data_IF_922662277838
#
_entry.id   IF_922662277838
#
_cell.length_a   1.000
_cell.length_b   1.000
_cell.length_c   1.000
_cell.angle_alpha   90.00
_cell.angle_beta   90.00
_cell.angle_gamma   90.00
#
_symmetry.space_group_name_H-M   'P 1'
#
loop_
_entity.id
_entity.type
_entity.pdbx_description
1 polymer ?
#
# COMPACT_ATOMS: atom_id res chain seq x y z
N UNK A 1 -61.45 48.27 -41.97
CA UNK A 1 -61.49 49.88 -42.20
C UNK A 1 -60.02 49.86 -41.10
N UNK A 2 -59.08 49.07 -41.45
CA UNK A 2 -57.96 48.72 -39.95
C UNK A 2 -56.49 49.22 -40.39
N UNK A 3 -56.51 49.38 -41.95
CA UNK A 3 -54.81 49.51 -42.08
C UNK A 3 -54.50 51.20 -42.30
N UNK A 4 -55.58 51.78 -42.37
CA UNK A 4 -55.10 53.17 -42.06
C UNK A 4 -55.11 53.78 -40.38
N UNK A 5 -56.59 53.44 -39.74
CA UNK A 5 -56.13 53.15 -38.20
C UNK A 5 -55.08 52.94 -37.59
N UNK A 6 -54.39 52.11 -38.25
CA UNK A 6 -52.80 51.07 -37.55
C UNK A 6 -51.80 52.06 -38.32
N UNK A 7 -51.95 52.72 -39.45
CA UNK A 7 -50.91 52.79 -40.10
C UNK A 7 -50.75 54.88 -40.01
N UNK A 8 -51.71 55.03 -39.31
CA UNK A 8 -52.11 56.59 -38.57
C UNK A 8 -51.22 56.50 -37.32
N UNK A 9 -51.51 55.09 -36.54
CA UNK A 9 -51.51 54.88 -34.87
C UNK A 9 -49.50 55.07 -35.35
N UNK A 10 -49.06 54.03 -36.08
CA UNK A 10 -47.62 54.00 -36.10
C UNK A 10 -46.73 55.30 -36.63
N UNK A 11 -47.93 56.39 -37.82
CA UNK A 11 -46.89 57.10 -37.76
C UNK A 11 -47.25 58.52 -36.61
N UNK A 12 -48.08 58.07 -36.08
CA UNK A 12 -47.98 58.84 -34.88
C UNK A 12 -46.45 58.64 -33.79
N UNK A 13 -46.51 57.65 -33.51
CA UNK A 13 -45.40 57.13 -32.73
C UNK A 13 -44.18 56.37 -33.27
N UNK A 14 -44.01 56.98 -34.43
CA UNK A 14 -42.92 55.60 -34.90
C UNK A 14 -41.61 55.97 -34.43
N UNK A 15 -41.30 57.02 -34.05
CA UNK A 15 -40.11 57.12 -33.23
C UNK A 15 -39.85 56.02 -32.26
N UNK A 16 -40.69 56.20 -31.52
CA UNK A 16 -41.13 54.95 -30.25
C UNK A 16 -41.06 52.98 -30.80
N UNK A 17 -41.44 52.69 -31.75
CA UNK A 17 -41.95 51.72 -32.49
C UNK A 17 -40.06 51.62 -33.10
N UNK A 18 -39.38 52.25 -33.59
CA UNK A 18 -38.29 52.25 -34.36
C UNK A 18 -37.41 51.83 -32.78
N UNK A 19 -37.24 52.49 -31.60
CA UNK A 19 -36.63 52.31 -31.08
C UNK A 19 -36.69 51.28 -30.00
N UNK A 20 -37.95 50.85 -29.84
CA UNK A 20 -38.18 49.68 -29.31
C UNK A 20 -37.48 48.36 -30.17
N UNK A 21 -37.54 48.52 -31.68
CA UNK A 21 -37.16 47.59 -32.33
C UNK A 21 -35.41 47.20 -32.25
N UNK A 22 -34.77 48.59 -32.14
CA UNK A 22 -33.56 48.83 -31.98
C UNK A 22 -33.04 48.12 -30.91
N UNK A 23 -33.75 48.73 -29.39
CA UNK A 23 -33.25 47.92 -28.38
C UNK A 23 -33.44 46.10 -28.54
N UNK A 24 -34.51 45.87 -29.17
CA UNK A 24 -34.83 44.80 -29.09
C UNK A 24 -33.53 43.97 -30.02
N UNK A 25 -33.36 44.38 -30.80
CA UNK A 25 -31.73 43.85 -31.75
C UNK A 25 -30.71 43.87 -30.83
N UNK A 26 -30.41 44.75 -30.26
CA UNK A 26 -29.46 44.59 -28.83
C UNK A 26 -29.79 43.91 -27.81
N UNK A 27 -30.50 43.75 -27.35
CA UNK A 27 -31.05 42.39 -26.59
C UNK A 27 -30.63 41.28 -27.05
N UNK A 28 -31.41 41.06 -28.41
CA UNK A 28 -30.76 39.86 -29.21
C UNK A 28 -29.19 39.51 -29.65
N UNK A 29 -29.06 40.24 -29.33
CA UNK A 29 -27.02 40.42 -29.78
C UNK A 29 -26.35 40.08 -28.72
N UNK A 30 -26.85 41.11 -27.72
CA UNK A 30 -26.22 40.53 -26.25
C UNK A 30 -26.18 38.95 -25.88
N UNK A 31 -27.45 38.68 -26.10
CA UNK A 31 -28.03 36.97 -25.50
C UNK A 31 -27.22 36.23 -26.85
N UNK A 32 -27.07 36.74 -27.76
CA UNK A 32 -25.63 35.22 -28.70
C UNK A 32 -24.88 35.20 -28.41
N UNK A 33 -24.29 36.52 -27.70
CA UNK A 33 -22.73 37.05 -27.84
C UNK A 33 -22.73 35.85 -26.72
N UNK A 34 -23.37 35.91 -24.89
CA UNK A 34 -23.60 35.45 -23.89
C UNK A 34 -23.36 33.65 -24.27
N UNK A 35 -24.51 33.50 -24.92
CA UNK A 35 -24.72 32.48 -25.60
C UNK A 35 -23.05 31.49 -26.14
N UNK A 36 -22.62 32.53 -27.24
CA UNK A 36 -21.56 31.75 -28.17
C UNK A 36 -20.02 31.77 -26.73
N UNK A 37 -20.30 32.73 -25.93
CA UNK A 37 -18.85 32.79 -24.77
C UNK A 37 -19.35 30.83 -24.19
N UNK A 38 -20.68 31.34 -23.36
CA UNK A 38 -20.56 29.92 -22.91
C UNK A 38 -20.32 28.57 -23.77
N UNK A 39 -20.74 28.31 -24.85
CA UNK A 39 -20.43 27.41 -25.69
C UNK A 39 -19.11 27.12 -26.02
N UNK A 40 -18.11 28.18 -25.92
CA UNK A 40 -16.76 28.21 -25.95
C UNK A 40 -16.11 27.76 -24.89
N UNK A 41 -16.61 27.91 -23.51
CA UNK A 41 -15.94 27.77 -22.67
C UNK A 41 -16.02 25.63 -22.12
N UNK A 42 -17.88 25.71 -22.44
CA UNK A 42 -18.08 24.20 -22.71
C UNK A 42 -17.40 23.35 -23.45
N UNK A 43 -16.90 23.61 -24.38
CA UNK A 43 -16.16 22.84 -25.46
C UNK A 43 -14.73 22.96 -25.19
N UNK A 44 -14.14 23.83 -24.65
CA UNK A 44 -13.03 24.21 -23.86
C UNK A 44 -12.55 23.24 -23.07
N UNK A 45 -13.72 22.96 -21.90
CA UNK A 45 -13.86 22.41 -20.70
C UNK A 45 -13.64 20.41 -21.56
N UNK A 46 -14.78 20.33 -22.37
CA UNK A 46 -14.83 19.28 -23.04
C UNK A 46 -13.37 18.80 -23.37
N UNK A 47 -13.10 19.36 -24.51
CA UNK A 47 -11.33 18.93 -25.04
C UNK A 47 -10.36 19.02 -23.84
N UNK A 48 -10.15 19.83 -22.86
CA UNK A 48 -9.48 19.34 -21.14
C UNK A 48 -9.54 17.99 -20.89
N UNK A 49 -11.07 17.76 -21.14
CA UNK A 49 -11.24 16.22 -20.48
C UNK A 49 -10.53 15.03 -21.69
N UNK A 50 -11.03 15.37 -22.31
CA UNK A 50 -10.18 14.27 -23.52
C UNK A 50 -9.05 14.48 -24.00
N UNK A 51 -8.19 15.70 -23.61
CA UNK A 51 -7.06 15.84 -24.42
C UNK A 51 -5.76 14.47 -23.90
N UNK A 52 -6.26 13.70 -22.91
CA UNK A 52 -5.39 12.43 -22.44
C UNK A 52 -6.31 11.22 -22.99
N UNK A 53 -7.21 11.57 -23.38
CA UNK A 53 -8.23 10.16 -23.66
C UNK A 53 -7.87 10.04 -25.90
N UNK A 54 -6.87 9.12 -25.49
CA UNK A 54 -6.27 8.98 -26.90
C UNK A 54 -7.28 8.02 -27.92
N UNK A 55 -8.07 8.86 -28.84
CA UNK A 55 -9.15 8.52 -29.78
C UNK A 55 -10.24 8.16 -29.22
N UNK A 56 -10.22 7.59 -27.86
CA UNK A 56 -11.32 7.00 -27.24
C UNK A 56 -12.84 8.11 -26.92
N UNK A 57 -14.19 7.07 -26.82
CA UNK A 57 -14.70 7.74 -25.90
C UNK A 57 -14.54 8.46 -24.59
N UNK A 58 -15.29 9.16 -23.96
CA UNK A 58 -15.29 8.87 -22.77
C UNK A 58 -15.54 8.17 -21.84
N UNK A 59 -16.50 7.04 -22.38
CA UNK A 59 -17.04 5.71 -21.98
C UNK A 59 -15.56 4.72 -21.91
N UNK A 60 -14.60 4.80 -23.05
CA UNK A 60 -13.72 4.24 -23.08
C UNK A 60 -12.65 4.31 -22.13
N UNK A 61 -12.73 5.86 -21.77
CA UNK A 61 -11.33 6.28 -20.62
C UNK A 61 -12.26 5.25 -19.13
N UNK A 62 -13.36 5.59 -18.84
CA UNK A 62 -14.23 5.17 -17.58
C UNK A 62 -13.98 3.34 -17.75
N UNK A 63 -14.15 2.92 -18.82
CA UNK A 63 -14.20 1.34 -19.03
C UNK A 63 -12.51 0.79 -19.05
N UNK A 64 -11.60 2.07 -19.22
CA UNK A 64 -10.05 1.61 -19.46
C UNK A 64 -9.69 2.03 -17.54
N UNK A 65 -10.12 2.71 -16.76
CA UNK A 65 -10.29 3.07 -15.39
C UNK A 65 -10.75 2.07 -14.49
N UNK A 66 -12.13 1.26 -14.69
CA UNK A 66 -12.37 0.41 -14.09
C UNK A 66 -11.36 -1.21 -14.21
N UNK A 67 -11.26 -1.46 -15.56
CA UNK A 67 -10.33 -2.57 -15.92
C UNK A 67 -8.87 -2.22 -14.91
N UNK A 68 -8.45 -0.82 -15.04
CA UNK A 68 -7.41 -0.93 -14.06
C UNK A 68 -7.10 -1.08 -12.81
N UNK A 69 -8.10 -0.66 -12.70
CA UNK A 69 -8.66 -0.36 -10.92
C UNK A 69 -9.00 -1.79 -10.72
N UNK A 70 -9.92 -2.73 -11.46
CA UNK A 70 -9.69 -4.83 -11.04
C UNK A 70 -8.98 -4.74 -11.47
N UNK A 71 -7.52 -5.04 -12.05
CA UNK A 71 -6.36 -5.69 -12.25
C UNK A 71 -5.54 -5.25 -11.35
N UNK A 72 -5.44 -3.48 -10.93
CA UNK A 72 -4.69 -3.51 -9.44
C UNK A 72 -5.18 -4.11 -8.41
N UNK A 73 -6.47 -4.22 -8.36
CA UNK A 73 -7.26 -5.13 -7.28
C UNK A 73 -7.00 -6.60 -6.94
N UNK A 74 -6.52 -7.61 -8.45
CA UNK A 74 -5.81 -8.52 -8.36
C UNK A 74 -5.02 -8.58 -7.84
N UNK A 75 -4.02 -7.43 -8.47
CA UNK A 75 -2.01 -7.65 -7.70
C UNK A 75 -2.30 -7.84 -6.72
N UNK A 76 -3.03 -6.44 -6.04
CA UNK A 76 -2.51 -6.28 -4.44
C UNK A 76 -3.69 -7.86 -4.15
N UNK A 77 -4.42 -8.05 -4.20
CA UNK A 77 -5.06 -9.66 -3.39
C UNK A 77 -3.83 -10.59 -3.54
N UNK A 78 -3.63 -10.24 -4.67
CA UNK A 78 -2.17 -11.88 -4.54
C UNK A 78 -0.64 -11.41 -4.20
N UNK A 79 -0.22 -9.97 -3.90
CA UNK A 79 0.31 -9.90 -3.19
C UNK A 79 0.36 -9.71 -1.63
N UNK A 80 -1.09 -9.51 -1.30
CA UNK A 80 -1.47 -10.19 0.22
C UNK A 80 -1.45 -11.82 0.65
N UNK A 81 -1.70 -12.25 -0.30
CA UNK A 81 -1.14 -14.07 -0.29
C UNK A 81 -0.04 -14.16 -0.34
N UNK A 82 0.63 -14.23 -1.07
CA UNK A 82 2.34 -14.15 -1.15
C UNK A 82 3.21 -13.76 0.34
N UNK A 83 2.49 -12.33 0.66
CA UNK A 83 2.93 -11.95 2.42
C UNK A 83 2.77 -12.66 3.25
N UNK A 84 1.40 -13.46 3.28
CA UNK A 84 1.03 -14.26 4.46
C UNK A 84 1.44 -15.42 4.11
N UNK A 85 1.90 -16.06 3.21
CA UNK A 85 2.75 -17.30 2.94
C UNK A 85 4.17 -16.64 3.14
N UNK A 86 4.61 -15.77 3.34
CA UNK A 86 6.06 -15.34 3.42
C UNK A 86 6.58 -15.22 4.98
N UNK A 87 5.39 -14.40 5.30
CA UNK A 87 4.76 -14.50 6.90
C UNK A 87 5.22 -16.04 7.67
N UNK A 88 4.38 -16.74 7.43
CA UNK A 88 4.27 -17.91 7.92
C UNK A 88 5.69 -18.76 7.72
N UNK A 89 6.15 -18.61 6.94
CA UNK A 89 7.63 -19.47 5.94
C UNK A 89 8.85 -18.27 7.73
N UNK A 90 8.96 -17.28 7.29
CA UNK A 90 9.58 -16.44 8.72
C UNK A 90 9.53 -16.86 9.82
N UNK A 91 8.38 -17.33 10.23
CA UNK A 91 7.66 -18.02 11.45
C UNK A 91 8.91 -19.04 11.72
N UNK A 92 8.78 -19.84 10.83
CA UNK A 92 9.49 -21.14 10.90
C UNK A 92 11.26 -20.75 10.89
N UNK A 93 11.72 -19.89 10.41
CA UNK A 93 13.42 -19.51 10.39
C UNK A 93 13.85 -18.74 11.86
N UNK A 94 14.94 -19.44 11.97
CA UNK A 94 16.30 -19.06 13.45
C UNK A 94 15.85 -17.49 13.40
N UNK A 95 15.58 -17.10 14.23
CA UNK A 95 15.68 -15.36 14.65
C UNK A 95 16.35 -15.00 16.08
N UNK A 96 15.84 -16.14 16.97
CA UNK A 96 16.40 -16.29 17.94
C UNK A 96 17.50 -17.07 18.34
N UNK A 97 18.88 -16.53 18.33
CA UNK A 97 20.37 -16.76 19.00
C UNK A 97 20.57 -16.47 20.00
N UNK A 98 21.21 -17.51 20.57
CA UNK A 98 22.09 -17.44 22.09
C UNK A 98 23.13 -18.29 21.90
N UNK A 99 23.96 -17.71 22.31
CA UNK A 99 26.21 -18.75 22.38
C UNK A 99 26.38 -18.40 24.10
N UNK A 100 26.88 -19.28 24.45
CA UNK A 100 27.43 -19.71 25.80
C UNK A 100 29.11 -20.48 25.69
N UNK A 101 30.02 -19.59 26.28
CA UNK A 101 31.27 -19.99 25.87
C UNK A 101 31.60 -20.66 27.69
N UNK A 102 31.50 -21.76 27.41
CA UNK A 102 32.85 -22.07 29.38
C UNK A 102 33.49 -23.30 29.27
N UNK A 103 33.89 -23.46 30.15
CA UNK A 103 35.14 -24.54 30.71
C UNK A 103 34.51 -25.79 30.82
N UNK A 104 34.59 -26.76 30.12
CA UNK A 104 33.85 -28.11 30.60
C UNK A 104 34.62 -28.97 31.87
N UNK A 105 36.12 -28.67 31.88
CA UNK A 105 37.12 -29.17 32.50
C UNK A 105 38.59 -28.33 33.30
N UNK A 106 38.65 -28.80 34.12
CA UNK A 106 39.83 -27.15 34.93
C UNK A 106 41.11 -27.62 34.35
N UNK A 107 41.20 -28.31 33.34
CA UNK A 107 42.57 -29.12 33.13
C UNK A 107 42.54 -28.28 31.13
N UNK A 108 42.01 -27.76 31.18
CA UNK A 108 41.34 -27.16 29.51
C UNK A 108 41.93 -25.30 30.06
N UNK A 109 43.11 -24.68 29.77
CA UNK A 109 43.60 -23.63 29.64
C UNK A 109 42.41 -22.24 28.99
N UNK A 110 41.14 -22.59 28.26
CA UNK A 110 40.51 -22.03 27.54
C UNK A 110 39.12 -21.88 27.36
N UNK A 111 38.40 -21.43 27.58
CA UNK A 111 36.66 -21.80 26.89
C UNK A 111 36.22 -22.15 25.71
N UNK A 112 36.61 -23.63 25.70
CA UNK A 112 36.67 -24.33 24.25
C UNK A 112 35.19 -25.29 24.14
N UNK A 113 34.52 -24.91 25.20
CA UNK A 113 33.28 -25.71 25.08
C UNK A 113 32.54 -24.77 24.98
N UNK A 114 31.38 -25.04 24.52
CA UNK A 114 29.68 -23.98 23.85
C UNK A 114 28.73 -24.73 23.82
N UNK A 115 27.88 -23.29 24.07
CA UNK A 115 26.34 -24.12 24.21
C UNK A 115 25.74 -23.22 22.91
N UNK A 116 25.16 -23.17 21.77
CA UNK A 116 24.34 -22.07 20.91
C UNK A 116 22.93 -23.03 21.21
N UNK A 117 21.84 -21.87 21.47
CA UNK A 117 20.25 -22.00 21.07
C UNK A 117 19.93 -21.33 19.69
N UNK A 118 19.33 -22.33 19.07
CA UNK A 118 18.84 -21.59 17.79
C UNK A 118 16.96 -21.72 18.08
N UNK A 119 16.63 -20.60 17.87
CA UNK A 119 15.22 -20.96 17.92
C UNK A 119 14.73 -19.76 17.10
N UNK A 120 13.14 -20.67 16.52
CA UNK A 120 12.50 -19.95 15.69
C UNK A 120 11.39 -18.64 16.54
N UNK A 121 10.63 -17.99 15.77
CA UNK A 121 9.34 -16.83 16.42
C UNK A 121 8.82 -17.62 17.57
N UNK A 122 8.58 -19.09 17.09
CA UNK A 122 7.83 -19.79 18.31
C UNK A 122 7.85 -20.43 19.22
N UNK A 123 9.57 -20.45 19.76
CA UNK A 123 10.26 -20.66 20.55
C UNK A 123 10.71 -22.07 20.45
N UNK A 124 10.45 -22.66 19.08
CA UNK A 124 10.95 -24.10 18.46
C UNK A 124 12.16 -24.33 18.05
N UNK A 125 13.07 -25.11 18.38
CA UNK A 125 14.77 -25.32 18.02
C UNK A 125 15.40 -26.27 18.16
N UNK A 126 16.98 -25.63 18.33
CA UNK A 126 17.29 -26.56 19.26
C UNK A 126 18.55 -26.12 20.04
N UNK A 127 19.32 -26.92 20.62
CA UNK A 127 20.01 -26.19 21.50
C UNK A 127 21.29 -27.45 21.23
N UNK A 128 22.02 -26.44 20.78
CA UNK A 128 23.71 -27.42 20.39
C UNK A 128 24.77 -27.41 21.80
N UNK A 129 25.64 -28.37 22.07
CA UNK A 129 25.87 -28.48 23.09
C UNK A 129 27.24 -29.16 22.52
N UNK A 130 28.76 -28.54 22.50
CA UNK A 130 29.96 -29.12 22.37
C UNK A 130 30.94 -28.80 23.63
N UNK A 131 31.66 -30.13 23.94
CA UNK A 131 31.94 -30.21 25.18
C UNK A 131 33.68 -30.52 24.59
N UNK A 132 34.49 -29.66 24.83
CA UNK A 132 35.61 -30.00 24.46
C UNK A 132 36.11 -30.71 25.52
N UNK A 133 37.53 -31.86 25.24
CA UNK A 133 38.08 -31.99 26.26
C UNK A 133 39.63 -32.53 26.03
N UNK A 134 40.23 -32.84 26.39
CA UNK A 134 42.14 -32.70 25.73
C UNK A 134 42.08 -33.47 24.66
N UNK A 135 41.58 -34.68 24.27
CA UNK A 135 41.93 -35.70 23.48
C UNK A 135 40.42 -35.84 22.63
N UNK A 136 39.78 -35.48 22.74
CA UNK A 136 37.81 -35.88 22.27
C UNK A 136 36.68 -34.25 22.71
N UNK A 137 36.55 -34.38 21.64
CA UNK A 137 34.97 -33.36 21.31
C UNK A 137 34.10 -34.44 21.03
N UNK A 138 32.78 -33.68 21.95
CA UNK A 138 31.83 -34.18 21.40
C UNK A 138 30.59 -33.37 21.55
N UNK A 139 29.71 -33.37 20.62
CA UNK A 139 28.78 -32.74 20.44
C UNK A 139 27.31 -33.49 20.73
N UNK A 140 26.51 -32.35 21.00
CA UNK A 140 24.85 -32.93 21.69
C UNK A 140 24.22 -31.65 21.10
N UNK A 141 22.91 -32.58 20.27
CA UNK A 141 21.92 -31.49 20.37
C UNK A 141 20.76 -31.88 20.91
N UNK A 142 19.74 -31.19 21.39
CA UNK A 142 18.65 -31.50 22.45
C UNK A 142 17.41 -30.17 21.36
N UNK A 143 16.73 -31.04 21.02
CA UNK A 143 15.41 -30.17 20.25
C UNK A 143 14.50 -29.37 21.65
N UNK A 144 14.32 -28.23 20.91
CA UNK A 144 13.54 -27.44 22.15
C UNK A 144 12.15 -27.06 21.23
N UNK A 145 11.00 -26.91 22.10
CA UNK A 145 9.40 -27.19 21.87
C UNK A 145 8.88 -25.99 22.90
N UNK A 146 8.61 -24.90 22.15
CA UNK A 146 7.94 -24.12 22.89
C UNK A 146 8.93 -23.01 23.95
N UNK A 147 10.51 -23.40 24.10
CA UNK A 147 11.13 -22.38 25.05
C UNK A 147 11.29 -23.87 26.05
N UNK A 148 11.10 -24.96 25.81
CA UNK A 148 11.20 -26.16 26.76
C UNK A 148 11.94 -27.32 26.10
N UNK A 149 12.82 -27.98 26.72
CA UNK A 149 12.93 -29.51 26.11
C UNK A 149 12.62 -30.57 27.07
N UNK A 150 12.39 -31.88 25.77
CA UNK A 150 12.01 -33.09 26.62
C UNK A 150 13.10 -33.90 27.46
N UNK A 151 14.55 -33.44 27.17
CA UNK A 151 15.50 -33.18 27.66
C UNK A 151 15.94 -32.53 28.73
N UNK A 152 16.69 -32.95 30.00
CA UNK A 152 17.34 -32.11 30.57
C UNK A 152 18.31 -31.79 30.06
N UNK A 153 18.49 -30.36 30.40
CA UNK A 153 19.51 -29.15 29.89
C UNK A 153 20.28 -28.94 31.17
N UNK A 154 21.35 -28.64 30.75
CA UNK A 154 22.82 -28.14 31.85
C UNK A 154 22.61 -26.89 31.74
N UNK A 155 22.93 -26.45 32.64
CA UNK A 155 23.11 -24.96 33.12
C UNK A 155 23.41 -24.49 32.11
N UNK A 156 24.40 -24.80 31.37
CA UNK A 156 24.90 -23.93 30.17
C UNK A 156 23.98 -23.31 29.26
N UNK A 157 23.09 -24.69 28.27
CA UNK A 157 22.24 -24.97 27.68
C UNK A 157 21.19 -24.25 27.85
N UNK A 158 20.68 -23.83 29.06
CA UNK A 158 19.76 -23.16 29.91
C UNK A 158 19.92 -21.56 29.57
N UNK A 159 21.21 -21.61 29.89
CA UNK A 159 21.95 -20.01 29.78
C UNK A 159 21.50 -19.50 28.65
N UNK A 160 21.66 -20.08 27.83
CA UNK A 160 22.41 -19.80 25.91
C UNK A 160 20.81 -19.70 25.59
N UNK A 161 19.50 -20.70 26.01
CA UNK A 161 18.26 -20.49 25.77
C UNK A 161 17.71 -18.83 26.27
N UNK A 162 18.21 -18.54 27.25
CA UNK A 162 17.61 -17.68 28.00
C UNK A 162 18.30 -16.49 27.47
N UNK A 163 19.46 -16.72 26.84
CA UNK A 163 20.11 -15.58 26.08
C UNK A 163 19.28 -15.36 24.76
N UNK A 164 18.81 -16.27 23.71
CA UNK A 164 18.22 -16.48 22.33
C UNK A 164 16.42 -16.07 23.00
N UNK A 165 16.39 -16.18 24.22
CA UNK A 165 14.80 -15.49 24.70
C UNK A 165 14.75 -14.31 25.14
N UNK A 166 16.06 -13.72 25.05
CA UNK A 166 16.02 -12.10 26.09
C UNK A 166 15.93 -12.09 27.49
N UNK A 167 16.00 -13.22 28.00
CA UNK A 167 15.84 -13.08 29.13
C UNK A 167 16.68 -12.85 30.26
N UNK A 168 17.72 -12.80 29.81
CA UNK A 168 18.78 -11.92 30.68
C UNK A 168 18.77 -10.37 31.04
N UNK A 169 19.00 -10.69 32.50
CA UNK A 169 18.94 -9.06 33.19
C UNK A 169 20.31 -8.52 32.46
N UNK A 170 19.92 -7.24 32.09
CA UNK A 170 21.12 -6.71 31.96
C UNK A 170 21.92 -6.05 33.19
#
# INVERSE_FOLDING_TARGET
>A
MDFTIISTFINSNLEIVLLAIAASIIIMVVLFILMFVSNRKLKKRYNLLMKDADKGSLEDMIKGYQRKIDETYVDAKVALEDLKLLSNQVNHCIQKVGVVRFKAFEDIGSDLSYSVALLDNKNDGVVITSIFGRNISTSYAKPISKGTSKYALSDEEIYAMNKALGLEKK
#
